data_IF_866818583536
#
_entry.id   IF_866818583536
#
_cell.length_a   1.000
_cell.length_b   1.000
_cell.length_c   1.000
_cell.angle_alpha   90.00
_cell.angle_beta   90.00
_cell.angle_gamma   90.00
#
_symmetry.space_group_name_H-M   'P 1'
#
loop_
_entity.id
_entity.type
_entity.pdbx_description
1 polymer ?
#
# COMPACT_ATOMS: atom_id res chain seq x y z
N UNK A 1 39.08 9.63 -11.88
CA UNK A 1 38.61 8.23 -11.64
C UNK A 1 37.97 9.01 -9.89
N UNK A 2 36.46 8.90 -9.59
CA UNK A 2 35.98 9.12 -8.93
C UNK A 2 34.67 7.74 -8.25
N UNK A 3 35.21 7.21 -6.53
CA UNK A 3 34.61 5.80 -6.80
C UNK A 3 33.20 6.56 -5.98
N UNK A 4 32.28 6.45 -6.81
CA UNK A 4 31.19 6.42 -6.19
C UNK A 4 30.15 5.37 -5.66
N UNK A 5 30.57 5.99 -4.00
CA UNK A 5 29.66 4.31 -2.82
C UNK A 5 28.42 4.98 -3.30
N UNK A 6 28.08 3.17 -3.32
CA UNK A 6 26.54 3.07 -4.13
C UNK A 6 26.06 3.57 -2.04
N UNK A 7 24.76 3.95 -2.64
CA UNK A 7 23.89 3.81 -1.12
C UNK A 7 23.00 2.82 -1.31
N UNK A 8 23.15 1.95 -0.20
CA UNK A 8 22.71 0.73 0.06
C UNK A 8 21.42 0.72 -0.42
N UNK A 9 20.36 -0.33 -1.01
CA UNK A 9 19.11 -0.15 -0.81
C UNK A 9 18.66 0.03 1.00
N UNK A 10 17.48 0.77 1.21
CA UNK A 10 16.61 0.59 2.65
C UNK A 10 16.57 -0.88 3.14
N UNK A 11 17.42 -1.39 3.74
CA UNK A 11 16.99 -3.00 3.71
C UNK A 11 15.78 -3.06 4.57
N UNK A 12 15.24 -3.87 4.13
CA UNK A 12 13.69 -4.29 4.77
C UNK A 12 13.65 -4.36 6.60
N UNK A 13 13.49 -3.17 6.57
CA UNK A 13 13.08 -3.29 8.18
C UNK A 13 13.07 -4.35 8.89
N UNK A 14 13.62 -4.63 10.37
CA UNK A 14 13.18 -5.61 11.04
C UNK A 14 12.71 -4.74 12.20
N UNK A 15 11.61 -4.87 12.48
CA UNK A 15 10.45 -4.12 13.19
C UNK A 15 10.67 -5.06 14.51
N UNK A 16 11.00 -6.21 15.03
CA UNK A 16 11.08 -6.94 15.83
C UNK A 16 12.46 -6.31 16.35
N UNK A 17 13.17 -6.03 15.96
CA UNK A 17 15.26 -6.00 16.16
C UNK A 17 14.68 -4.35 16.75
N UNK A 18 13.79 -3.24 15.70
CA UNK A 18 13.84 -2.32 15.95
C UNK A 18 12.92 -2.09 17.30
N UNK A 19 11.71 -2.48 17.58
CA UNK A 19 11.43 -2.77 19.03
C UNK A 19 12.27 -3.33 20.28
N UNK A 20 12.85 -3.93 19.83
CA UNK A 20 14.06 -4.82 21.08
C UNK A 20 14.96 -3.49 21.72
N UNK A 21 15.19 -2.76 20.50
CA UNK A 21 16.62 -2.04 20.56
C UNK A 21 15.56 -0.37 21.27
N UNK A 22 14.29 -0.37 20.61
CA UNK A 22 13.43 0.84 21.31
C UNK A 22 13.71 0.30 23.19
N UNK A 23 13.06 -0.88 23.55
CA UNK A 23 12.64 -1.14 25.11
C UNK A 23 13.93 -0.88 25.53
N UNK A 24 15.59 -1.28 24.73
CA UNK A 24 16.46 -1.57 25.68
C UNK A 24 17.03 0.43 25.97
N UNK A 25 16.70 0.87 25.10
CA UNK A 25 17.21 2.35 24.95
C UNK A 25 16.43 2.93 26.46
N UNK A 26 16.93 4.37 26.90
CA UNK A 26 16.82 5.37 27.94
C UNK A 26 15.17 5.60 27.58
N UNK A 27 14.54 5.37 28.32
CA UNK A 27 12.85 5.65 28.43
C UNK A 27 12.59 6.88 28.88
N UNK A 28 11.05 7.12 28.08
CA UNK A 28 10.99 8.83 29.07
C UNK A 28 11.09 9.45 27.84
N UNK A 29 10.97 11.14 28.08
CA UNK A 29 11.47 12.10 27.31
C UNK A 29 12.74 12.28 27.14
N UNK A 30 13.09 12.77 25.63
CA UNK A 30 14.32 12.93 25.52
C UNK A 30 14.16 14.32 24.88
N UNK A 31 15.10 15.57 24.99
CA UNK A 31 14.81 16.84 24.86
C UNK A 31 16.72 16.76 23.87
N UNK A 32 16.48 17.81 23.32
CA UNK A 32 17.86 18.64 21.92
C UNK A 32 18.17 19.34 23.16
N UNK A 33 19.44 18.66 23.11
CA UNK A 33 20.39 20.22 23.75
C UNK A 33 21.27 21.15 22.64
N UNK A 34 20.60 22.00 22.40
CA UNK A 34 21.16 23.22 21.39
C UNK A 34 22.12 24.69 22.18
N UNK A 35 23.48 24.42 21.38
CA UNK A 35 24.54 25.54 22.29
C UNK A 35 25.36 26.22 20.84
N UNK A 36 24.72 27.17 20.28
CA UNK A 36 25.26 27.26 18.91
C UNK A 36 27.00 28.35 19.63
N UNK A 37 27.27 28.70 20.98
CA UNK A 37 28.58 29.04 21.13
C UNK A 37 29.08 28.38 21.01
N UNK A 38 29.62 27.22 21.55
CA UNK A 38 30.32 25.90 21.52
C UNK A 38 30.21 24.17 20.91
N UNK A 39 29.47 24.68 19.19
CA UNK A 39 28.94 24.05 18.41
C UNK A 39 28.81 22.88 19.04
N UNK A 40 27.53 22.94 20.06
CA UNK A 40 27.54 21.48 20.32
C UNK A 40 26.09 21.31 20.62
N UNK A 41 25.39 20.36 19.89
CA UNK A 41 23.90 19.67 19.56
C UNK A 41 24.28 18.31 20.01
N UNK A 42 23.15 18.19 20.90
CA UNK A 42 22.77 16.54 21.34
C UNK A 42 21.78 16.05 21.90
N UNK A 43 21.08 14.81 22.45
CA UNK A 43 19.92 14.61 22.76
C UNK A 43 20.15 14.16 24.01
N UNK A 44 19.30 14.58 25.34
CA UNK A 44 19.79 13.55 26.65
C UNK A 44 18.09 14.28 27.24
N UNK A 45 17.92 13.55 28.33
CA UNK A 45 17.05 13.08 29.53
C UNK A 45 16.65 15.04 30.07
N UNK A 46 15.64 15.62 30.23
CA UNK A 46 15.35 16.30 31.24
C UNK A 46 15.88 16.38 32.56
N UNK A 47 16.58 15.36 33.13
CA UNK A 47 17.19 15.50 34.79
C UNK A 47 18.30 15.45 34.65
N UNK A 48 19.31 15.30 33.09
CA UNK A 48 20.43 15.16 32.62
C UNK A 48 21.25 17.14 32.81
N UNK A 49 21.76 17.05 33.89
CA UNK A 49 22.74 18.68 33.99
C UNK A 49 24.19 18.43 33.46
N UNK A 50 24.15 17.87 32.57
CA UNK A 50 25.67 17.76 32.04
C UNK A 50 26.49 17.41 32.38
N UNK A 51 26.52 16.22 32.49
CA UNK A 51 27.37 15.15 33.66
C UNK A 51 28.94 15.01 32.61
N UNK A 52 29.33 15.19 31.71
CA UNK A 52 30.26 14.93 30.74
C UNK A 52 30.76 15.90 29.58
N UNK A 53 32.16 15.38 29.51
CA UNK A 53 32.82 16.30 28.50
C UNK A 53 31.88 15.69 26.73
N UNK A 54 31.10 16.98 26.60
CA UNK A 54 30.36 16.59 25.08
C UNK A 54 31.91 16.32 24.08
N UNK A 55 32.51 15.64 23.55
CA UNK A 55 32.99 15.82 22.79
C UNK A 55 32.62 15.99 21.27
N UNK A 56 32.69 17.16 20.57
CA UNK A 56 32.50 17.84 19.42
C UNK A 56 32.60 16.76 18.41
N UNK A 57 31.10 16.08 18.43
CA UNK A 57 30.87 15.36 17.22
C UNK A 57 30.56 16.23 16.09
N UNK A 58 30.89 15.94 15.09
CA UNK A 58 30.44 16.69 14.03
C UNK A 58 29.37 16.46 13.15
N UNK A 59 28.59 15.93 14.04
CA UNK A 59 27.25 14.67 12.98
C UNK A 59 27.50 14.66 11.93
N UNK A 60 26.24 14.12 10.86
CA UNK A 60 26.67 13.14 9.89
C UNK A 60 27.44 13.94 9.00
N UNK A 61 26.98 15.49 8.80
CA UNK A 61 27.04 16.59 7.62
C UNK A 61 27.85 17.43 8.02
N UNK A 62 28.76 17.34 8.55
CA UNK A 62 30.09 18.72 9.56
C UNK A 62 28.93 19.51 10.16
N UNK A 63 28.36 19.23 10.78
CA UNK A 63 27.12 20.15 11.45
C UNK A 63 26.09 20.80 11.14
N UNK A 64 26.20 20.73 9.68
CA UNK A 64 25.27 21.52 8.74
C UNK A 64 23.89 21.20 9.22
N UNK A 65 23.40 19.95 9.43
CA UNK A 65 21.74 19.93 10.12
C UNK A 65 21.96 19.60 11.90
N UNK A 66 23.02 19.98 12.70
CA UNK A 66 23.24 19.17 13.77
C UNK A 66 21.89 19.64 14.64
N UNK A 67 21.70 20.86 14.52
CA UNK A 67 20.54 20.97 15.06
C UNK A 67 19.31 20.27 15.29
N UNK A 68 18.58 20.22 14.06
CA UNK A 68 17.50 19.71 13.17
C UNK A 68 17.44 18.23 13.62
N UNK A 69 19.05 17.41 13.62
CA UNK A 69 18.84 16.06 13.55
C UNK A 69 18.92 15.65 15.13
N UNK A 70 19.06 16.53 16.15
CA UNK A 70 19.15 16.71 17.92
C UNK A 70 17.92 16.75 18.16
N UNK A 71 16.77 17.92 17.38
CA UNK A 71 15.49 17.19 17.72
C UNK A 71 14.85 16.58 17.00
N UNK A 72 14.77 16.46 15.87
CA UNK A 72 14.68 15.10 15.55
C UNK A 72 14.57 13.25 16.20
N UNK A 73 15.59 13.26 16.61
CA UNK A 73 16.00 12.48 17.56
C UNK A 73 15.74 12.28 18.32
N UNK A 74 15.79 13.88 19.24
CA UNK A 74 14.46 13.78 20.24
C UNK A 74 12.86 13.68 20.50
N UNK A 75 12.74 13.71 19.41
CA UNK A 75 11.28 13.75 19.32
C UNK A 75 11.01 12.23 19.17
N UNK A 76 11.95 11.62 18.28
CA UNK A 76 11.61 9.81 17.94
C UNK A 76 12.15 9.09 18.85
N UNK A 77 12.23 9.62 20.58
CA UNK A 77 12.43 8.69 21.64
C UNK A 77 11.59 7.48 21.55
N UNK A 78 12.62 6.84 22.42
CA UNK A 78 12.05 4.81 22.18
C UNK A 78 10.46 5.01 22.51
N UNK A 79 9.77 5.69 23.45
CA UNK A 79 8.35 5.15 23.79
C UNK A 79 7.60 5.63 22.21
N UNK A 80 7.78 6.77 21.51
CA UNK A 80 7.07 7.19 20.17
C UNK A 80 7.40 6.21 19.25
N UNK A 81 8.80 5.59 19.38
CA UNK A 81 8.77 4.33 18.34
C UNK A 81 8.22 3.15 18.61
N UNK A 82 8.29 2.83 20.16
CA UNK A 82 6.98 1.74 20.24
C UNK A 82 5.49 1.63 19.58
N UNK A 83 5.24 3.17 20.58
CA UNK A 83 3.53 3.45 19.97
C UNK A 83 3.42 3.30 18.68
N UNK A 84 4.52 3.85 17.51
CA UNK A 84 4.28 3.83 15.95
C UNK A 84 4.01 2.25 15.61
N UNK A 85 5.14 1.82 15.76
CA UNK A 85 5.40 0.30 15.67
C UNK A 85 3.68 -0.84 16.26
N UNK A 86 3.37 -0.24 17.45
CA UNK A 86 1.81 -0.80 17.58
C UNK A 86 0.80 -0.28 16.86
N UNK A 87 0.70 0.95 16.57
CA UNK A 87 -0.12 1.32 16.11
C UNK A 87 -0.19 1.00 14.23
N UNK A 88 1.21 0.06 13.49
CA UNK A 88 1.16 -0.51 12.60
C UNK A 88 0.48 -1.90 12.78
N UNK A 89 1.08 -1.96 13.69
CA UNK A 89 0.42 -3.71 13.84
C UNK A 89 -0.60 -4.14 13.79
N UNK A 90 -1.52 -3.08 14.46
CA UNK A 90 -2.93 -2.81 14.88
C UNK A 90 -3.79 -2.67 12.98
N UNK A 91 -2.92 -2.02 12.49
CA UNK A 91 -3.67 -1.43 11.11
C UNK A 91 -3.28 -2.52 10.25
N UNK A 92 -2.01 -3.05 10.68
CA UNK A 92 -1.56 -4.41 9.65
C UNK A 92 -2.63 -5.92 9.72
N UNK A 93 -2.63 -5.74 11.48
CA UNK A 93 -3.87 -6.43 11.72
C UNK A 93 -5.45 -6.65 11.27
N UNK A 94 -6.12 -4.98 10.64
CA UNK A 94 -7.10 -4.25 10.67
C UNK A 94 -7.42 -4.48 9.05
N UNK A 95 -6.33 -4.70 8.09
CA UNK A 95 -6.24 -5.28 6.72
C UNK A 95 -6.42 -6.41 6.43
N UNK A 96 -5.83 -7.02 6.92
CA UNK A 96 -5.98 -8.32 6.80
C UNK A 96 -7.30 -9.55 7.48
N UNK A 97 -8.36 -8.80 8.37
CA UNK A 97 -9.51 -9.10 8.42
C UNK A 97 -10.71 -8.47 7.48
N UNK A 98 -10.17 -7.60 6.89
CA UNK A 98 -10.91 -6.67 5.91
C UNK A 98 -10.91 -7.58 4.89
N UNK A 99 -9.27 -7.98 4.06
CA UNK A 99 -9.20 -8.86 3.45
C UNK A 99 -10.03 -10.09 3.44
N UNK A 100 -9.86 -10.55 4.65
CA UNK A 100 -11.00 -12.38 4.95
C UNK A 100 -11.62 -11.76 4.55
N UNK A 101 -12.75 -10.59 5.26
CA UNK A 101 -14.23 -10.41 4.82
C UNK A 101 -14.90 -10.44 3.60
N UNK A 102 -13.73 -9.28 2.74
CA UNK A 102 -14.36 -9.31 1.65
C UNK A 102 -13.94 -10.64 0.61
N UNK A 103 -12.71 -11.16 0.78
CA UNK A 103 -13.29 -12.74 0.33
C UNK A 103 -14.27 -13.74 0.68
N UNK A 104 -15.02 -13.22 1.86
CA UNK A 104 -15.78 -14.22 2.48
C UNK A 104 -17.12 -13.90 1.55
N UNK A 105 -17.44 -12.45 1.26
CA UNK A 105 -19.11 -11.55 0.43
C UNK A 105 -18.36 -12.12 -0.50
N UNK A 106 -17.37 -12.02 -1.10
CA UNK A 106 -17.36 -12.10 -2.54
C UNK A 106 -17.24 -13.47 -2.58
N UNK A 107 -17.60 -14.30 -2.23
CA UNK A 107 -17.90 -16.30 -2.00
C UNK A 107 -19.39 -15.97 -1.97
N UNK A 108 -20.35 -15.76 -1.31
CA UNK A 108 -21.39 -15.52 -0.85
C UNK A 108 -22.43 -15.34 -1.94
N UNK A 109 -21.65 -13.72 -2.75
CA UNK A 109 -22.39 -12.92 -3.21
C UNK A 109 -22.40 -13.97 -4.78
N UNK A 110 -21.61 -14.80 -4.96
CA UNK A 110 -20.98 -15.53 -6.01
C UNK A 110 -22.36 -16.94 -6.07
N UNK A 111 -22.28 -17.38 -4.71
CA UNK A 111 -23.08 -18.33 -4.16
C UNK A 111 -24.59 -17.74 -4.74
N UNK A 112 -25.21 -16.46 -4.13
CA UNK A 112 -26.60 -15.79 -4.62
C UNK A 112 -26.63 -15.70 -6.00
N UNK A 113 -26.01 -15.38 -6.62
CA UNK A 113 -25.98 -15.06 -8.40
C UNK A 113 -26.11 -16.34 -8.85
N UNK A 114 -25.05 -18.11 -8.12
CA UNK A 114 -26.26 -19.22 -8.95
C UNK A 114 -27.67 -19.25 -8.31
N UNK A 115 -27.44 -19.36 -7.91
CA UNK A 115 -29.27 -19.48 -7.24
C UNK A 115 -29.80 -18.98 -7.60
N UNK A 116 -30.03 -17.67 -7.99
CA UNK A 116 -30.58 -16.86 -8.54
C UNK A 116 -30.62 -17.09 -9.98
N UNK A 117 -29.51 -17.57 -10.91
CA UNK A 117 -29.80 -18.10 -12.11
C UNK A 117 -30.22 -19.45 -12.29
N UNK A 118 -30.59 -20.06 -11.30
CA UNK A 118 -31.08 -21.72 -11.42
C UNK A 118 -32.32 -21.84 -11.01
N UNK A 119 -32.98 -20.37 -10.43
CA UNK A 119 -34.19 -20.36 -10.43
C UNK A 119 -35.16 -19.40 -11.52
N UNK A 120 -33.81 -18.31 -12.00
CA UNK A 120 -34.39 -17.86 -13.25
C UNK A 120 -34.66 -18.76 -14.58
N UNK A 121 -33.36 -19.94 -14.07
CA UNK A 121 -33.59 -21.41 -15.15
C UNK A 121 -35.01 -22.09 -14.97
N UNK A 122 -35.66 -22.29 -14.18
CA UNK A 122 -36.52 -23.54 -13.50
C UNK A 122 -37.27 -22.36 -13.83
N UNK A 123 -37.95 -20.83 -13.54
CA UNK A 123 -39.29 -20.31 -14.03
C UNK A 123 -39.12 -19.93 -15.83
N UNK A 124 -37.92 -20.07 -16.27
CA UNK A 124 -37.90 -19.93 -17.60
C UNK A 124 -38.73 -21.17 -18.37
N UNK A 125 -38.10 -22.36 -17.82
CA UNK A 125 -38.29 -23.65 -18.52
C UNK A 125 -40.01 -23.95 -17.91
N UNK A 126 -40.58 -23.16 -17.19
CA UNK A 126 -42.06 -23.39 -16.03
C UNK A 126 -42.71 -22.48 -16.98
N UNK A 127 -41.96 -21.74 -18.13
CA UNK A 127 -43.05 -20.08 -18.50
C UNK A 127 -44.56 -20.38 -19.21
N UNK A 128 -44.28 -21.50 -19.87
CA UNK A 128 -46.30 -21.76 -20.53
C UNK A 128 -47.40 -22.09 -19.49
N UNK A 129 -46.32 -23.08 -18.22
CA UNK A 129 -47.53 -23.41 -17.36
C UNK A 129 -47.94 -21.68 -16.56
N UNK A 130 -46.95 -21.28 -16.06
CA UNK A 130 -47.04 -20.04 -15.46
C UNK A 130 -47.87 -18.49 -16.33
N UNK A 131 -47.80 -19.09 -17.60
CA UNK A 131 -48.64 -18.00 -18.75
C UNK A 131 -50.07 -18.35 -18.28
N UNK A 132 -50.15 -19.63 -18.16
CA UNK A 132 -51.80 -20.11 -17.56
C UNK A 132 -52.75 -19.73 -16.77
N UNK A 133 -51.94 -19.08 -15.33
CA UNK A 133 -51.92 -19.03 -14.27
C UNK A 133 -52.04 -17.16 -13.69
N UNK A 134 -50.78 -16.50 -14.36
CA UNK A 134 -50.55 -15.11 -14.22
C UNK A 134 -50.76 -14.21 -15.16
N UNK A 135 -51.06 -14.83 -16.56
CA UNK A 135 -50.87 -14.51 -18.16
C UNK A 135 -50.11 -14.20 -18.64
N UNK A 136 -49.84 -13.73 -19.69
CA UNK A 136 -48.32 -13.11 -20.41
C UNK A 136 -47.80 -11.96 -19.33
N UNK A 137 -48.73 -11.04 -19.36
CA UNK A 137 -48.04 -9.67 -18.62
C UNK A 137 -47.65 -9.58 -17.55
N UNK A 138 -48.14 -10.31 -16.61
CA UNK A 138 -47.56 -11.01 -15.07
C UNK A 138 -46.37 -12.05 -14.95
N UNK A 139 -46.33 -12.71 -16.41
CA UNK A 139 -45.12 -13.41 -16.63
C UNK A 139 -44.14 -11.99 -17.30
N UNK A 140 -44.41 -11.35 -18.00
CA UNK A 140 -43.20 -10.41 -18.52
C UNK A 140 -42.87 -9.24 -16.94
N UNK A 141 -43.54 -9.32 -16.19
CA UNK A 141 -42.85 -8.60 -14.85
C UNK A 141 -42.54 -9.46 -13.75
N UNK A 142 -42.65 -10.82 -13.83
CA UNK A 142 -41.70 -11.84 -13.21
C UNK A 142 -40.01 -11.96 -13.89
N UNK A 143 -40.59 -11.95 -15.14
CA UNK A 143 -39.06 -11.88 -15.72
C UNK A 143 -38.56 -10.98 -15.79
N UNK A 144 -38.85 -9.84 -15.86
CA UNK A 144 -37.80 -8.50 -15.65
C UNK A 144 -37.33 -7.76 -14.16
N UNK A 145 -37.88 -8.62 -13.05
CA UNK A 145 -37.95 -8.79 -11.84
C UNK A 145 -36.75 -9.50 -11.79
N UNK A 146 -36.51 -10.94 -11.84
CA UNK A 146 -36.02 -12.02 -11.88
C UNK A 146 -34.40 -11.54 -12.78
N UNK A 147 -34.54 -10.69 -13.85
CA UNK A 147 -33.26 -10.21 -14.57
C UNK A 147 -32.57 -9.47 -13.95
N UNK A 148 -33.18 -8.32 -12.97
CA UNK A 148 -33.01 -7.09 -12.32
C UNK A 148 -32.08 -8.35 -10.77
N UNK A 149 -32.82 -8.99 -10.42
CA UNK A 149 -31.89 -9.81 -9.32
C UNK A 149 -31.09 -10.23 -9.73
N UNK A 150 -30.41 -11.01 -10.08
CA UNK A 150 -29.61 -11.58 -11.10
C UNK A 150 -28.50 -11.04 -11.74
N UNK A 151 -28.95 -9.87 -12.23
CA UNK A 151 -27.88 -8.68 -12.58
C UNK A 151 -27.59 -8.11 -11.01
N UNK A 152 -26.19 -8.49 -10.87
CA UNK A 152 -25.69 -7.68 -9.51
C UNK A 152 -24.35 -6.81 -10.27
N UNK A 153 -24.45 -5.72 -11.27
CA UNK A 153 -23.82 -4.83 -11.63
C UNK A 153 -22.85 -3.87 -10.53
N UNK A 154 -23.15 -3.84 -9.15
CA UNK A 154 -22.67 -3.54 -8.19
C UNK A 154 -21.40 -4.02 -7.40
N UNK A 155 -22.10 -5.29 -7.52
CA UNK A 155 -20.94 -6.17 -7.14
C UNK A 155 -19.75 -6.86 -8.46
N UNK A 156 -20.18 -6.74 -9.57
CA UNK A 156 -19.23 -6.54 -10.72
C UNK A 156 -18.03 -5.07 -10.48
N UNK A 157 -18.45 -4.33 -10.75
CA UNK A 157 -17.96 -3.12 -10.37
C UNK A 157 -17.35 -2.70 -8.86
N UNK A 158 -17.41 -3.66 -8.11
CA UNK A 158 -16.89 -3.57 -6.76
C UNK A 158 -15.70 -4.88 -6.95
N UNK A 159 -15.77 -6.19 -7.15
CA UNK A 159 -14.61 -7.05 -7.94
C UNK A 159 -13.63 -6.84 -9.00
N UNK A 160 -14.33 -5.89 -9.99
CA UNK A 160 -13.40 -5.36 -10.79
C UNK A 160 -12.51 -4.47 -10.38
N UNK A 161 -13.20 -3.74 -9.25
CA UNK A 161 -12.06 -2.50 -8.41
C UNK A 161 -10.97 -3.27 -7.25
N UNK A 162 -11.43 -3.99 -6.83
CA UNK A 162 -10.34 -5.34 -5.92
C UNK A 162 -9.50 -5.68 -7.03
N UNK A 163 -9.88 -5.94 -7.98
CA UNK A 163 -8.66 -6.74 -9.06
C UNK A 163 -7.71 -5.43 -9.48
N UNK A 164 -8.48 -4.23 -10.20
CA UNK A 164 -8.01 -3.20 -10.40
C UNK A 164 -6.63 -3.21 -9.25
N UNK A 165 -7.24 -2.88 -7.91
CA UNK A 165 -6.06 -2.44 -6.18
C UNK A 165 -5.21 -3.26 -6.28
N UNK A 166 -5.52 -5.05 -6.48
CA UNK A 166 -4.38 -5.67 -6.96
C UNK A 166 -3.06 -5.56 -7.95
N UNK A 167 -3.52 -4.82 -9.39
CA UNK A 167 -3.02 -4.76 -9.56
C UNK A 167 -1.99 -3.38 -9.62
N UNK A 168 -2.59 -2.25 -9.20
CA UNK A 168 -2.24 -1.30 -8.20
C UNK A 168 -0.88 -1.31 -7.39
N UNK A 169 -0.79 -2.59 -6.46
CA UNK A 169 0.15 -2.50 -5.42
C UNK A 169 0.96 -3.45 -6.40
N UNK A 170 0.91 -4.06 -7.54
CA UNK A 170 1.53 -4.67 -8.25
C UNK A 170 2.82 -3.93 -8.65
N UNK A 171 2.11 -2.58 -9.64
CA UNK A 171 2.61 -1.51 -10.28
C UNK A 171 3.35 -0.94 -9.43
N UNK A 172 3.34 -0.34 -7.83
CA UNK A 172 4.05 0.37 -7.24
C UNK A 172 4.80 -0.76 -6.82
N UNK A 173 4.95 -2.05 -6.96
CA UNK A 173 6.14 -2.83 -5.85
C UNK A 173 7.22 -2.74 -7.36
N UNK A 174 6.46 -3.03 -8.58
CA UNK A 174 7.41 -2.95 -10.16
C UNK A 174 7.83 -1.85 -10.10
N UNK A 175 7.68 -0.73 -10.19
CA UNK A 175 8.01 0.67 -10.21
C UNK A 175 9.46 0.94 -9.24
N UNK A 176 8.69 0.49 -7.83
CA UNK A 176 10.27 0.05 -7.07
C UNK A 176 11.54 -0.52 -7.47
N UNK A 177 10.94 -1.76 -7.80
CA UNK A 177 12.13 -2.91 -9.02
C UNK A 177 12.46 -2.44 -9.42
N UNK A 178 12.10 -1.44 -10.99
CA UNK A 178 13.08 -0.95 -11.73
C UNK A 178 13.96 0.59 -11.65
N UNK A 179 13.31 0.86 -10.63
CA UNK A 179 13.95 2.07 -9.98
C UNK A 179 15.16 1.61 -9.00
N UNK A 180 15.51 0.47 -8.54
CA UNK A 180 16.73 -0.13 -7.94
C UNK A 180 17.42 -0.60 -8.73
N UNK A 181 16.36 -1.42 -9.68
CA UNK A 181 17.49 -2.28 -10.23
C UNK A 181 18.41 -1.75 -11.64
N UNK A 182 18.09 -0.33 -11.98
CA UNK A 182 18.76 0.68 -12.68
C UNK A 182 19.73 1.53 -11.41
N UNK A 183 19.67 1.51 -9.94
CA UNK A 183 20.05 2.68 -9.81
C UNK A 183 19.68 4.23 -9.82
N UNK A 184 18.45 4.72 -10.49
CA UNK A 184 17.16 5.67 -10.16
C UNK A 184 16.88 5.92 -9.19
N UNK A 185 17.05 6.97 -8.65
CA UNK A 185 16.25 7.69 -7.35
C UNK A 185 14.51 7.45 -7.74
N UNK A 186 13.61 6.84 -8.48
CA UNK A 186 12.66 6.61 -8.77
C UNK A 186 11.76 6.47 -10.01
N UNK A 187 10.93 5.39 -10.08
CA UNK A 187 10.29 5.33 -11.83
C UNK A 187 10.27 6.46 -12.76
N UNK A 188 10.04 7.86 -12.46
CA UNK A 188 10.07 8.67 -13.28
C UNK A 188 11.18 8.93 -13.77
N UNK A 189 12.42 9.04 -13.03
CA UNK A 189 14.03 9.06 -13.31
C UNK A 189 13.83 8.12 -14.57
N UNK A 190 13.80 6.78 -14.30
CA UNK A 190 14.19 6.06 -14.88
C UNK A 190 13.31 5.59 -16.51
N UNK A 191 11.91 6.40 -16.31
CA UNK A 191 11.22 6.43 -17.56
C UNK A 191 11.26 7.31 -18.29
N UNK A 192 12.10 9.01 -17.91
CA UNK A 192 12.48 9.92 -18.28
C UNK A 192 13.77 9.51 -19.42
N UNK A 193 14.87 8.61 -18.82
CA UNK A 193 16.08 8.17 -19.54
C UNK A 193 15.87 7.29 -19.97
N UNK A 194 14.54 6.34 -20.64
CA UNK A 194 14.28 5.76 -21.81
C UNK A 194 14.38 6.12 -22.81
N UNK A 195 14.17 7.24 -23.51
CA UNK A 195 14.34 7.72 -24.16
C UNK A 195 16.00 8.14 -25.01
N UNK A 196 17.10 7.74 -24.65
CA UNK A 196 18.20 8.11 -24.11
C UNK A 196 18.92 6.60 -24.78
N UNK A 197 18.26 5.57 -24.47
CA UNK A 197 18.48 4.23 -24.37
C UNK A 197 17.71 3.36 -24.96
N UNK A 198 17.22 3.41 -26.28
CA UNK A 198 16.15 2.85 -27.40
C UNK A 198 16.43 0.87 -27.06
N UNK A 199 17.03 0.46 -26.76
CA UNK A 199 17.50 -0.99 -26.99
C UNK A 199 18.03 -1.43 -25.75
N UNK A 200 17.64 -0.80 -24.27
CA UNK A 200 18.43 -1.01 -23.23
C UNK A 200 16.71 -1.91 -22.61
N UNK A 201 17.08 -3.12 -22.18
CA UNK A 201 16.04 -3.55 -21.03
C UNK A 201 15.18 -3.22 -19.85
N UNK A 202 15.47 -1.55 -19.80
CA UNK A 202 14.85 -0.76 -18.71
C UNK A 202 13.66 -0.56 -19.89
N UNK A 203 13.24 -0.44 -20.98
CA UNK A 203 12.26 0.32 -21.88
C UNK A 203 11.26 -0.97 -21.52
N UNK A 204 11.63 -2.25 -22.08
CA UNK A 204 10.88 -3.12 -21.71
C UNK A 204 9.92 -3.35 -20.42
N UNK A 205 10.89 -2.94 -19.71
CA UNK A 205 10.04 -3.36 -17.91
C UNK A 205 9.35 -1.70 -17.42
N UNK A 206 9.89 -0.26 -18.30
CA UNK A 206 8.89 0.57 -17.96
C UNK A 206 7.83 0.23 -18.65
N UNK A 207 7.79 0.21 -20.03
CA UNK A 207 7.01 -0.63 -20.60
C UNK A 207 5.84 -1.27 -20.45
N UNK A 208 6.31 -2.50 -19.99
CA UNK A 208 5.36 -3.38 -18.92
C UNK A 208 4.66 -2.63 -17.62
N UNK A 209 5.15 -2.27 -16.91
CA UNK A 209 4.90 -1.45 -15.67
C UNK A 209 3.91 -0.50 -16.59
N UNK A 210 3.84 0.35 -17.51
CA UNK A 210 2.63 1.59 -17.60
C UNK A 210 1.39 0.53 -18.50
N UNK A 211 2.13 -0.17 -19.04
CA UNK A 211 0.73 -1.68 -19.52
C UNK A 211 -0.07 -1.75 -18.37
N UNK A 212 0.90 -2.50 -17.17
CA UNK A 212 -0.03 -2.96 -16.43
C UNK A 212 -0.81 -1.45 -15.73
N UNK A 213 -0.79 -0.06 -15.91
CA UNK A 213 -1.62 1.05 -15.32
C UNK A 213 -2.70 0.97 -16.05
N UNK A 214 -2.91 0.58 -17.75
CA UNK A 214 -3.65 0.60 -18.39
C UNK A 214 -4.67 -0.65 -18.55
N UNK A 215 -4.09 -1.49 -18.35
CA UNK A 215 -4.77 -3.09 -17.66
C UNK A 215 -5.81 -2.85 -16.36
N UNK A 216 -5.06 -2.34 -15.23
CA UNK A 216 -5.86 -1.80 -14.25
C UNK A 216 -6.98 -0.95 -14.43
N UNK A 217 -6.85 0.15 -15.24
CA UNK A 217 -7.94 1.07 -16.26
C UNK A 217 -9.09 -0.02 -16.55
N UNK A 218 -8.77 -0.63 -17.54
CA UNK A 218 -9.81 -1.52 -17.98
C UNK A 218 -10.47 -2.71 -17.39
N UNK A 219 -9.43 -3.38 -15.73
CA UNK A 219 -10.37 -4.05 -15.23
C UNK A 219 -11.46 -3.51 -14.64
N UNK A 220 -11.43 -1.85 -14.48
CA UNK A 220 -12.44 -1.08 -13.61
C UNK A 220 -13.54 -0.62 -14.48
N UNK A 221 -13.36 -1.02 -15.84
CA UNK A 221 -14.50 -0.80 -16.88
C UNK A 221 -15.03 -2.07 -17.07
N UNK A 222 -14.66 -2.90 -16.84
CA UNK A 222 -15.95 -4.20 -16.40
C UNK A 222 -15.15 -5.61 -17.03
N UNK A 223 -13.74 -4.47 -17.65
CA UNK A 223 -13.09 -5.89 -18.77
C UNK A 223 -13.84 -6.48 -19.80
N UNK A 224 -13.35 -6.24 -21.10
CA UNK A 224 -13.37 -7.38 -21.69
C UNK A 224 -13.39 -8.84 -21.95
N UNK A 225 -13.79 -9.45 -20.80
CA UNK A 225 -13.40 -11.13 -20.68
C UNK A 225 -14.20 -11.49 -21.62
#
# INVERSE_FOLDING_TARGET
MRLFSRRQPVRKINYQTLREIAKLATQGEWVAFISPGTDTYAVHTPGDERCGDIIKWPGFDDQKNAENNAEFIAAFNPEVVQALLDEREAQSKRIAELEANLVALAAENALARKAVQAFCDVVGDNTEVICEEVGRDGVLVILEAMKATGNMPATDAFLSEVRALGVDAAIEAAKNLVAQEYEYKDFKAAQSDCCMHPGSDLIGKVEMTEWLVDFAAQLRKGGNQ
#
